data_IF_775757336180
#
_entry.id   IF_775757336180
#
_cell.length_a   1.000
_cell.length_b   1.000
_cell.length_c   1.000
_cell.angle_alpha   90.00
_cell.angle_beta   90.00
_cell.angle_gamma   90.00
#
_symmetry.space_group_name_H-M   'P 1'
#
loop_
_entity.id
_entity.type
_entity.pdbx_description
1 polymer ?
#
# COMPACT_ATOMS: atom_id res chain seq x y z
N UNK A 1 4.27 13.92 -2.73
CA UNK A 1 2.78 15.14 -2.20
C UNK A 1 1.45 14.02 -1.80
N UNK A 2 1.10 13.07 -2.56
CA UNK A 2 -0.22 11.89 -1.64
C UNK A 2 0.49 11.51 -0.52
N UNK A 3 1.43 11.18 -0.55
CA UNK A 3 2.01 9.97 1.35
C UNK A 3 1.71 11.30 2.28
N UNK A 4 2.26 12.12 1.42
CA UNK A 4 2.00 13.62 2.54
C UNK A 4 0.41 14.09 3.31
N UNK A 5 -0.25 13.94 2.15
CA UNK A 5 -2.21 13.99 2.78
C UNK A 5 -2.45 12.88 3.81
N UNK A 6 -1.85 11.30 3.04
CA UNK A 6 -2.86 10.57 3.86
C UNK A 6 -1.94 10.00 5.21
N UNK A 7 -1.04 10.67 6.14
CA UNK A 7 -0.43 10.43 7.08
C UNK A 7 -1.66 11.88 8.09
N UNK A 8 -2.06 12.41 7.76
CA UNK A 8 -2.69 12.95 8.79
C UNK A 8 -4.16 13.08 9.57
N UNK A 9 -4.16 11.48 9.54
CA UNK A 9 -5.46 11.04 10.76
C UNK A 9 -4.74 11.07 12.00
N UNK A 10 -5.40 11.35 13.11
CA UNK A 10 -4.94 11.29 14.47
C UNK A 10 -4.54 9.90 15.47
N UNK A 11 -4.99 8.89 14.69
CA UNK A 11 -4.29 7.36 15.06
C UNK A 11 -2.81 7.06 14.15
N UNK A 12 -2.60 8.06 12.80
CA UNK A 12 -1.19 8.04 12.85
C UNK A 12 -0.55 8.70 13.26
N UNK A 13 -1.17 9.86 13.63
CA UNK A 13 -0.39 10.89 14.82
C UNK A 13 0.44 10.80 15.74
N UNK A 14 -0.31 9.52 16.53
CA UNK A 14 0.23 9.04 17.97
C UNK A 14 1.89 8.71 16.72
N UNK A 15 2.28 9.54 18.37
CA UNK A 15 4.22 9.09 18.66
C UNK A 15 4.69 8.17 18.75
N UNK A 16 4.91 7.29 18.30
CA UNK A 16 4.75 5.39 18.58
C UNK A 16 6.45 5.68 18.79
N UNK A 17 7.03 6.70 19.43
CA UNK A 17 8.58 6.73 19.58
C UNK A 17 9.31 6.03 21.42
N UNK A 18 7.79 5.58 22.20
CA UNK A 18 8.00 4.70 23.26
C UNK A 18 8.02 3.25 23.00
N UNK A 19 7.70 2.96 21.72
CA UNK A 19 6.89 1.38 21.92
C UNK A 19 8.23 0.74 21.31
N UNK A 20 8.56 -0.20 21.36
CA UNK A 20 9.73 -1.73 21.34
C UNK A 20 10.07 -1.73 19.90
N UNK A 21 11.09 -1.73 19.06
CA UNK A 21 11.22 -2.02 17.80
C UNK A 21 11.75 -3.25 17.97
N UNK A 22 11.41 -4.40 16.95
CA UNK A 22 11.78 -5.46 16.21
C UNK A 22 13.45 -5.33 15.93
N UNK A 23 14.74 -6.11 17.08
CA UNK A 23 15.70 -5.96 16.56
C UNK A 23 16.37 -6.16 15.23
N UNK A 24 17.14 -5.65 14.45
CA UNK A 24 17.83 -5.91 13.27
C UNK A 24 18.24 -7.24 13.42
N UNK A 25 18.19 -8.19 12.56
CA UNK A 25 19.26 -9.24 12.80
C UNK A 25 20.71 -9.62 12.38
N UNK A 26 21.32 -8.32 11.84
CA UNK A 26 22.65 -7.81 11.84
C UNK A 26 22.99 -7.19 12.94
N UNK A 27 22.61 -7.05 14.78
CA UNK A 27 22.80 -6.43 15.02
C UNK A 27 23.11 -5.11 15.15
N UNK A 28 22.42 -3.86 13.93
CA UNK A 28 22.26 -2.89 13.50
C UNK A 28 22.48 -1.93 14.95
N UNK A 29 22.62 -0.61 15.04
CA UNK A 29 22.20 0.65 16.40
C UNK A 29 20.96 0.72 15.45
N UNK A 30 20.20 1.37 16.01
CA UNK A 30 18.52 1.93 15.20
C UNK A 30 19.17 3.17 14.50
N UNK A 31 20.20 3.81 14.38
CA UNK A 31 20.24 5.49 13.98
C UNK A 31 21.16 4.86 12.63
N UNK A 32 22.09 3.69 12.69
CA UNK A 32 22.96 3.16 11.38
C UNK A 32 22.32 3.31 10.21
N UNK A 33 22.43 3.85 9.24
CA UNK A 33 22.43 3.44 7.90
C UNK A 33 23.19 2.72 7.12
N UNK A 34 22.80 1.77 6.71
CA UNK A 34 23.65 0.82 5.90
C UNK A 34 23.74 1.31 4.83
N UNK A 35 24.96 1.85 3.52
CA UNK A 35 25.31 1.72 2.35
C UNK A 35 24.34 1.36 1.61
N UNK A 36 24.11 2.30 1.15
CA UNK A 36 22.84 1.94 -0.52
C UNK A 36 24.36 1.76 -1.76
N UNK A 37 24.41 0.37 -2.10
CA UNK A 37 25.08 0.36 -3.24
C UNK A 37 24.46 -0.01 -4.69
N UNK A 38 24.29 0.09 -5.47
CA UNK A 38 23.80 -0.06 -7.09
C UNK A 38 23.63 -1.28 -7.23
N UNK A 39 24.98 -1.62 -7.24
CA UNK A 39 25.28 -3.11 -7.82
C UNK A 39 24.97 -4.77 -6.41
N UNK A 40 24.91 -3.58 -5.62
CA UNK A 40 24.23 -4.83 -4.24
C UNK A 40 22.37 -4.94 -4.72
N UNK A 41 21.90 -3.54 -4.82
CA UNK A 41 20.77 -3.54 -4.86
C UNK A 41 20.25 -3.68 -6.41
N UNK A 42 20.79 -3.51 -7.17
CA UNK A 42 20.48 -4.45 -8.65
C UNK A 42 20.43 -5.73 -8.57
N UNK A 43 21.68 -6.82 -8.01
CA UNK A 43 21.63 -7.94 -7.18
C UNK A 43 20.21 -8.65 -6.90
N UNK A 44 20.26 -8.12 -5.56
CA UNK A 44 19.20 -8.23 -4.72
C UNK A 44 17.40 -8.30 -5.49
N UNK A 45 17.51 -7.00 -6.24
CA UNK A 45 16.39 -6.70 -7.44
C UNK A 45 15.94 -8.31 -7.94
N UNK A 46 17.24 -8.70 -8.59
CA UNK A 46 17.42 -9.94 -9.54
C UNK A 46 16.60 -11.22 -8.93
N UNK A 47 16.94 -11.51 -7.28
CA UNK A 47 16.20 -12.18 -6.72
C UNK A 47 15.05 -12.10 -6.41
N UNK A 48 14.05 -11.64 -6.55
CA UNK A 48 13.22 -11.35 -6.49
C UNK A 48 12.15 -11.72 -7.51
N UNK A 49 12.13 -13.24 -7.05
CA UNK A 49 10.77 -13.86 -7.92
C UNK A 49 9.79 -13.22 -8.13
N UNK A 50 9.38 -12.63 -9.42
CA UNK A 50 8.18 -11.84 -10.02
C UNK A 50 7.86 -11.73 -11.67
N UNK A 51 6.66 -11.92 -11.24
CA UNK A 51 6.48 -11.33 -12.98
C UNK A 51 6.26 -10.21 -13.12
N UNK A 52 6.58 -9.46 -12.43
CA UNK A 52 6.05 -7.72 -12.54
C UNK A 52 8.13 -7.40 -12.80
N UNK A 53 8.40 -6.96 -13.69
CA UNK A 53 9.70 -6.39 -13.49
C UNK A 53 10.34 -5.53 -12.31
N UNK A 54 11.55 -5.99 -11.89
CA UNK A 54 12.09 -5.06 -10.90
C UNK A 54 13.63 -5.14 -11.03
N UNK A 55 13.43 -3.64 -11.75
CA UNK A 55 15.07 -3.20 -12.34
C UNK A 55 15.56 -1.77 -11.52
N UNK A 56 16.48 -1.83 -11.05
CA UNK A 56 17.05 -0.72 -10.25
C UNK A 56 17.33 0.39 -11.56
N UNK A 57 17.09 1.53 -11.22
CA UNK A 57 18.15 2.83 -12.16
C UNK A 57 17.63 4.22 -11.10
N UNK A 58 17.62 5.72 -10.93
CA UNK A 58 17.95 6.22 -11.07
C UNK A 58 16.81 6.80 -10.31
N UNK A 59 15.77 6.64 -11.26
CA UNK A 59 14.27 6.60 -10.32
C UNK A 59 13.98 6.29 -8.65
N UNK A 60 13.92 4.60 -9.30
CA UNK A 60 14.02 3.59 -8.20
C UNK A 60 14.96 3.84 -7.18
N UNK A 61 15.91 4.30 -7.72
CA UNK A 61 17.13 4.46 -6.51
C UNK A 61 16.72 5.85 -5.30
N UNK A 62 15.93 6.79 -5.85
CA UNK A 62 15.74 7.74 -5.37
C UNK A 62 14.74 7.62 -4.23
N UNK A 63 13.79 6.29 -4.97
CA UNK A 63 12.29 5.74 -3.70
C UNK A 63 13.45 5.42 -2.49
N UNK A 64 13.76 4.49 -2.99
CA UNK A 64 14.57 3.31 -2.25
C UNK A 64 15.62 4.56 -0.94
N UNK A 65 16.53 5.59 -1.82
CA UNK A 65 16.71 6.39 -0.36
C UNK A 65 15.64 7.31 0.12
N UNK A 66 14.74 7.80 -0.40
CA UNK A 66 13.64 8.78 0.21
C UNK A 66 12.85 7.93 1.15
N UNK A 67 12.43 6.19 1.21
CA UNK A 67 11.73 5.41 2.50
C UNK A 67 12.88 4.94 3.02
N UNK A 68 13.84 4.33 2.59
CA UNK A 68 15.05 4.17 3.55
C UNK A 68 15.47 4.69 4.84
N UNK A 69 15.51 6.44 4.23
CA UNK A 69 16.53 7.19 4.85
C UNK A 69 15.89 8.04 5.37
N UNK A 70 14.93 8.75 4.42
CA UNK A 70 13.97 10.52 4.91
C UNK A 70 12.61 10.19 5.18
N UNK A 71 12.42 9.13 4.89
CA UNK A 71 10.67 8.23 5.50
C UNK A 71 11.20 7.44 6.23
N UNK A 72 12.02 6.48 7.46
CA UNK A 72 12.44 5.53 7.49
C UNK A 72 11.06 4.82 8.57
N UNK A 73 10.78 5.74 9.71
CA UNK A 73 9.98 5.52 10.49
C UNK A 73 8.28 5.28 9.86
N UNK A 74 8.33 5.77 8.71
CA UNK A 74 6.69 5.71 8.07
C UNK A 74 7.36 3.97 7.22
N UNK A 75 7.86 3.77 7.07
CA UNK A 75 8.43 1.99 6.19
C UNK A 75 8.63 1.30 7.11
N UNK A 76 8.96 1.96 8.59
CA UNK A 76 9.30 0.90 10.10
C UNK A 76 7.41 0.69 10.21
N UNK A 77 6.56 1.81 10.15
CA UNK A 77 5.28 1.36 10.02
C UNK A 77 4.52 0.64 9.71
N UNK A 78 5.12 0.75 8.35
CA UNK A 78 3.86 -0.11 7.08
C UNK A 78 4.52 -1.53 7.47
N UNK A 79 6.18 -1.55 7.55
CA UNK A 79 6.59 -3.34 8.06
C UNK A 79 5.63 -4.06 8.88
N UNK A 80 5.32 -2.50 9.84
CA UNK A 80 4.61 -3.51 11.12
C UNK A 80 3.08 -3.63 10.74
N UNK A 81 2.26 -3.08 10.10
CA UNK A 81 0.94 -2.66 9.88
C UNK A 81 0.78 -3.80 8.34
N UNK A 82 2.18 -4.09 7.81
CA UNK A 82 1.73 -5.12 6.61
C UNK A 82 1.85 -6.40 7.30
N UNK A 83 1.78 -7.24 8.42
CA UNK A 83 1.78 -8.09 9.22
C UNK A 83 0.32 -8.88 9.43
N UNK A 84 -0.64 -7.48 9.54
CA UNK A 84 -1.97 -7.86 9.34
C UNK A 84 -2.62 -7.70 8.46
N UNK A 85 -2.29 -6.81 7.30
CA UNK A 85 -3.06 -6.60 6.38
C UNK A 85 -2.60 -7.59 4.90
N UNK A 86 -1.08 -8.10 5.14
CA UNK A 86 -1.07 -8.78 3.68
C UNK A 86 -1.50 -10.42 3.59
N UNK A 87 -2.11 -10.82 4.49
CA UNK A 87 -2.67 -11.83 4.87
C UNK A 87 -4.20 -11.61 4.06
N UNK A 88 -4.65 -10.63 4.18
CA UNK A 88 -5.61 -10.49 3.37
C UNK A 88 -5.36 -10.14 1.76
N UNK A 89 -4.33 -9.59 1.54
CA UNK A 89 -4.41 -9.14 0.38
C UNK A 89 -4.03 -10.31 -0.53
N UNK A 90 -2.83 -11.23 0.26
CA UNK A 90 -2.36 -12.12 -0.26
C UNK A 90 -3.41 -13.32 -0.84
N UNK A 91 -4.34 -13.58 0.46
CA UNK A 91 -5.23 -14.26 0.22
C UNK A 91 -6.44 -13.96 -1.36
N UNK A 92 -6.66 -12.53 -1.47
CA UNK A 92 -7.28 -12.11 -2.98
C UNK A 92 -6.78 -12.19 -3.71
N UNK A 93 -5.22 -11.88 -3.83
CA UNK A 93 -4.17 -12.24 -5.19
C UNK A 93 -4.21 -13.31 -5.75
N UNK A 94 -4.19 -13.94 -4.41
CA UNK A 94 -4.31 -15.71 -4.94
C UNK A 94 -5.58 -16.48 -5.92
N UNK A 95 -6.85 -15.94 -5.07
CA UNK A 95 -7.81 -16.10 -5.71
C UNK A 95 -8.04 -15.76 -7.16
N UNK A 96 -7.44 -14.71 -7.32
CA UNK A 96 -7.58 -14.70 -8.74
C UNK A 96 -6.04 -14.52 -9.45
N UNK A 97 -5.46 -15.30 -9.20
CA UNK A 97 -4.32 -15.59 -9.55
C UNK A 97 -3.27 -14.99 -10.35
N UNK A 98 -3.20 -13.59 -9.33
CA UNK A 98 -2.26 -12.68 -9.56
C UNK A 98 -0.76 -12.72 -8.64
N UNK A 99 -0.12 -11.82 -9.34
CA UNK A 99 1.34 -11.48 -8.71
C UNK A 99 1.05 -11.13 -7.22
N UNK A 100 2.01 -12.07 -6.57
CA UNK A 100 1.86 -11.21 -5.03
C UNK A 100 2.95 -10.24 -4.47
N UNK A 101 3.83 -9.62 -5.49
CA UNK A 101 3.81 -8.39 -5.30
C UNK A 101 2.76 -7.67 -5.29
N UNK A 102 1.54 -7.84 -6.19
CA UNK A 102 0.65 -5.91 -6.08
C UNK A 102 0.27 -5.82 -4.75
N UNK A 103 0.54 -6.26 -3.70
CA UNK A 103 -0.06 -6.09 -2.49
C UNK A 103 0.74 -5.27 -1.83
N UNK A 104 1.92 -4.84 -2.27
CA UNK A 104 2.97 -3.74 -2.21
C UNK A 104 2.01 -2.34 -2.75
N UNK A 105 0.92 -2.17 -3.54
CA UNK A 105 -0.02 -1.50 -4.01
C UNK A 105 -0.67 -0.41 -3.37
N UNK A 106 -1.08 -1.04 -2.35
CA UNK A 106 -2.11 -0.62 -0.79
C UNK A 106 -0.91 -0.14 -0.16
N UNK A 107 0.75 0.06 -0.05
CA UNK A 107 1.40 0.68 0.36
C UNK A 107 1.66 1.91 -0.68
N UNK A 108 2.11 1.75 -1.52
CA UNK A 108 2.18 2.90 -2.82
C UNK A 108 0.83 4.06 -2.17
N UNK A 109 -0.17 3.54 -2.30
CA UNK A 109 -1.32 3.89 -1.71
C UNK A 109 -1.85 4.74 -1.27
N UNK A 110 -1.66 4.16 -0.31
CA UNK A 110 -2.19 4.37 1.33
C UNK A 110 -1.17 4.52 2.82
N UNK A 111 -0.15 4.18 2.69
CA UNK A 111 0.77 3.28 3.66
C UNK A 111 -0.27 2.48 4.75
N UNK A 112 -1.17 1.77 3.91
CA UNK A 112 -1.57 0.57 4.18
C UNK A 112 -2.49 1.67 5.81
N UNK A 113 -3.14 2.80 5.33
CA UNK A 113 -4.37 3.54 6.16
C UNK A 113 -5.55 3.46 5.43
N UNK A 114 -6.63 2.24 6.29
CA UNK A 114 -8.19 1.77 6.10
C UNK A 114 -8.79 2.92 5.56
N UNK A 115 -8.13 4.45 6.58
CA UNK A 115 -9.12 5.03 6.60
C UNK A 115 -8.67 7.08 5.54
N UNK A 116 -7.59 6.25 5.42
CA UNK A 116 -7.24 7.09 3.82
C UNK A 116 -8.03 7.68 3.05
N UNK A 117 -8.44 9.21 2.84
CA UNK A 117 -9.18 9.54 1.76
C UNK A 117 -8.27 10.73 1.00
N UNK A 118 -8.43 10.44 -0.28
CA UNK A 118 -7.29 11.90 -1.24
C UNK A 118 -8.46 12.85 -1.00
N UNK A 119 -7.62 14.08 -1.42
CA UNK A 119 -8.64 15.26 -1.98
C UNK A 119 -9.29 14.99 -2.88
N UNK A 120 -9.27 13.98 -3.70
CA UNK A 120 -10.18 14.13 -5.16
C UNK A 120 -10.96 12.72 -4.70
N UNK A 121 -11.18 12.45 -3.34
CA UNK A 121 -12.19 10.76 -2.97
C UNK A 121 -12.38 10.56 -3.10
N UNK A 122 -10.85 9.22 -3.29
CA UNK A 122 -10.36 8.24 -3.49
C UNK A 122 -10.36 7.90 -1.91
N UNK A 123 -10.87 6.41 -1.73
CA UNK A 123 -10.79 5.86 -0.53
C UNK A 123 -10.16 4.33 0.05
N UNK A 124 -9.63 4.37 1.18
CA UNK A 124 -9.23 2.82 1.83
C UNK A 124 -7.93 2.59 1.25
N UNK A 125 -7.54 1.55 1.68
CA UNK A 125 -6.21 0.75 1.28
C UNK A 125 -5.67 0.80 -0.20
N UNK A 126 -7.12 0.73 -1.37
CA UNK A 126 -6.39 1.15 -2.33
C UNK A 126 -6.65 2.01 -2.86
N UNK A 127 -7.16 2.86 -2.03
CA UNK A 127 -7.83 4.44 -2.78
C UNK A 127 -8.47 4.25 -4.11
N UNK A 128 -9.68 3.60 -4.06
CA UNK A 128 -10.85 3.41 -5.13
C UNK A 128 -11.14 4.83 -5.31
N UNK A 129 -11.39 5.13 -6.30
CA UNK A 129 -12.06 6.17 -6.95
C UNK A 129 -13.81 6.15 -6.61
N UNK A 130 -14.32 6.36 -6.00
CA UNK A 130 -16.11 6.55 -6.05
C UNK A 130 -16.93 5.59 -7.49
N UNK A 131 -16.61 6.32 -8.54
CA UNK A 131 -16.88 5.75 -9.57
C UNK A 131 -16.54 4.41 -9.82
N UNK A 132 -14.66 4.19 -10.03
CA UNK A 132 -14.42 2.84 -10.21
C UNK A 132 -14.83 1.62 -8.90
N UNK A 133 -15.06 2.15 -7.63
CA UNK A 133 -15.28 1.48 -6.40
C UNK A 133 -16.55 0.67 -6.95
N UNK A 134 -17.85 1.44 -6.88
CA UNK A 134 -18.76 0.99 -7.66
C UNK A 134 -19.13 0.08 -8.95
N UNK A 135 -18.39 0.28 -9.98
CA UNK A 135 -17.96 -0.25 -10.68
C UNK A 135 -17.61 -1.72 -10.67
N UNK A 136 -16.94 -1.89 -10.02
CA UNK A 136 -16.34 -3.09 -9.14
C UNK A 136 -16.79 -3.68 -8.10
N UNK A 137 -18.35 -3.13 -7.53
CA UNK A 137 -19.28 -3.73 -6.53
C UNK A 137 -19.00 -3.06 -5.28
N UNK A 138 -18.19 -2.69 -5.28
CA UNK A 138 -18.44 -2.17 -4.14
C UNK A 138 -19.09 -1.22 -3.58
N UNK A 139 -20.14 -0.98 -2.38
CA UNK A 139 -21.26 -0.31 -2.08
C UNK A 139 -20.78 1.04 -0.93
N UNK A 140 -21.15 2.24 -1.42
CA UNK A 140 -21.07 3.32 -0.42
C UNK A 140 -22.08 4.22 -0.24
N UNK A 141 -22.52 4.31 1.22
CA UNK A 141 -24.02 4.90 1.08
C UNK A 141 -23.48 5.88 2.99
N UNK A 142 -24.31 6.21 3.23
CA UNK A 142 -24.28 7.49 4.52
C UNK A 142 -23.84 6.35 5.71
N UNK A 143 -23.90 5.28 5.54
CA UNK A 143 -23.12 4.71 6.53
C UNK A 143 -22.10 3.88 6.61
N UNK A 144 -22.00 3.75 5.27
CA UNK A 144 -20.99 2.43 5.17
C UNK A 144 -19.99 2.98 3.84
N UNK A 145 -18.87 2.69 3.91
CA UNK A 145 -17.87 2.77 2.43
C UNK A 145 -17.26 1.56 2.38
N UNK A 146 -17.40 0.62 1.31
CA UNK A 146 -16.99 -0.62 1.21
C UNK A 146 -15.19 -0.25 0.70
N UNK A 147 -15.16 0.57 0.40
CA UNK A 147 -13.52 1.34 -0.31
C UNK A 147 -13.09 0.73 0.97
N UNK A 148 -13.07 1.34 2.19
CA UNK A 148 -12.69 1.32 3.14
C UNK A 148 -12.33 -0.49 3.90
N UNK A 149 -13.21 -0.98 3.30
CA UNK A 149 -13.14 -3.17 3.92
C UNK A 149 -12.06 -3.38 3.31
N UNK A 150 -11.22 -4.24 4.19
CA UNK A 150 -9.91 -4.44 3.66
C UNK A 150 -9.97 -5.64 2.61
N UNK A 151 -10.89 -6.33 2.94
CA UNK A 151 -11.56 -7.68 1.91
C UNK A 151 -12.28 -7.50 0.48
N UNK A 152 -13.62 -6.53 0.50
CA UNK A 152 -13.96 -6.47 -0.27
C UNK A 152 -13.29 -5.54 -1.25
N UNK A 153 -12.61 -4.30 -0.90
CA UNK A 153 -11.57 -3.52 -1.41
C UNK A 153 -10.55 -4.56 -1.81
N UNK A 154 -9.87 -5.67 -1.41
CA UNK A 154 -8.81 -6.09 -2.34
C UNK A 154 -9.15 -6.92 -3.11
N UNK A 155 -10.79 -8.02 -2.82
CA UNK A 155 -11.15 -8.47 -4.40
C UNK A 155 -11.46 -7.70 -5.58
N UNK A 156 -11.85 -6.36 -5.14
CA UNK A 156 -12.48 -5.75 -6.12
C UNK A 156 -10.93 -5.03 -6.83
N UNK A 157 -9.93 -4.65 -5.93
CA UNK A 157 -9.18 -4.27 -6.53
C UNK A 157 -8.43 -5.41 -7.35
N UNK A 158 -8.05 -6.50 -7.26
CA UNK A 158 -7.98 -7.89 -7.48
C UNK A 158 -8.68 -8.17 -9.53
N UNK A 159 -10.03 -7.68 -9.68
CA UNK A 159 -10.94 -7.38 -10.68
C UNK A 159 -10.36 -6.33 -11.67
N UNK A 160 -9.78 -5.22 -10.73
CA UNK A 160 -9.75 -4.17 -12.07
C UNK A 160 -8.39 -4.04 -12.36
N UNK A 161 -7.16 -4.64 -11.69
CA UNK A 161 -6.05 -4.87 -12.00
C UNK A 161 -6.14 -5.85 -13.37
N UNK A 162 -6.26 -7.19 -13.22
CA UNK A 162 -6.74 -7.83 -13.88
C UNK A 162 -7.86 -7.55 -15.47
N UNK A 163 -8.57 -6.70 -15.45
CA UNK A 163 -9.17 -5.85 -16.55
C UNK A 163 -7.86 -5.15 -17.23
N UNK A 164 -7.39 -4.44 -16.71
CA UNK A 164 -6.41 -3.65 -16.96
C UNK A 164 -5.02 -4.62 -17.62
N UNK A 165 -4.93 -5.90 -16.88
CA UNK A 165 -3.91 -6.68 -17.30
C UNK A 165 -4.05 -7.40 -19.02
N UNK A 166 -5.59 -7.55 -18.90
CA UNK A 166 -6.19 -7.90 -20.41
C UNK A 166 -6.08 -6.99 -21.43
N UNK A 167 -5.87 -5.82 -20.87
CA UNK A 167 -5.66 -4.56 -21.77
C UNK A 167 -4.46 -3.89 -22.27
N UNK A 168 -2.97 -4.31 -21.27
CA UNK A 168 -2.32 -3.95 -21.25
C UNK A 168 -0.81 -4.89 -21.76
N UNK A 169 -1.51 -6.28 -21.19
CA UNK A 169 -0.35 -7.50 -21.29
C UNK A 169 1.19 -7.00 -20.73
N UNK A 170 0.83 -5.69 -19.41
CA UNK A 170 2.09 -5.12 -19.10
C UNK A 170 1.77 -5.19 -17.69
N UNK A 171 2.59 -5.48 -16.75
CA UNK A 171 2.41 -5.30 -15.11
C UNK A 171 2.73 -3.58 -14.77
N UNK A 172 3.82 -3.27 -15.85
CA UNK A 172 4.41 -1.87 -14.98
C UNK A 172 2.97 -0.91 -15.67
N UNK A 173 2.66 -0.79 -17.05
CA UNK A 173 1.29 -0.60 -17.78
C UNK A 173 0.17 -0.52 -16.52
N UNK A 174 0.04 -1.78 -16.15
CA UNK A 174 -1.11 -2.08 -15.38
C UNK A 174 -1.51 -1.24 -14.02
N UNK A 175 0.28 -1.11 -13.36
CA UNK A 175 0.21 -0.14 -12.74
C UNK A 175 -0.02 1.29 -12.36
N UNK A 176 0.37 1.94 -13.89
CA UNK A 176 0.51 2.92 -14.43
C UNK A 176 -0.81 3.51 -15.14
N UNK A 177 -1.79 2.71 -15.49
CA UNK A 177 -3.18 2.79 -16.03
C UNK A 177 -3.88 2.68 -14.03
N UNK A 178 -3.57 2.04 -13.28
CA UNK A 178 -4.13 1.77 -11.81
C UNK A 178 -4.25 3.21 -11.50
N UNK A 179 -2.98 4.04 -11.27
CA UNK A 179 -2.78 5.23 -10.75
C UNK A 179 -3.56 6.55 -11.88
N UNK A 180 -3.38 6.65 -13.04
CA UNK A 180 -3.72 7.72 -13.88
C UNK A 180 -4.95 7.45 -14.78
N UNK A 181 -5.50 6.31 -14.82
CA UNK A 181 -6.82 5.14 -15.45
C UNK A 181 -6.10 5.38 -17.03
N UNK A 182 -6.64 4.46 -17.43
CA UNK A 182 -5.97 3.88 -18.88
C UNK A 182 -6.31 4.75 -20.61
N UNK A 183 -7.30 5.77 -19.56
CA UNK A 183 -7.15 6.78 -21.18
C UNK A 183 -6.19 7.74 -20.98
N UNK A 184 -5.03 7.65 -19.87
CA UNK A 184 -3.75 8.77 -19.47
C UNK A 184 -3.04 7.86 -20.07
N UNK A 185 -2.70 6.63 -19.75
CA UNK A 185 -1.82 5.41 -20.71
C UNK A 185 -1.80 5.79 -22.23
N UNK A 186 -3.01 4.81 -22.47
CA UNK A 186 -3.61 5.34 -23.55
C UNK A 186 -2.99 6.51 -25.10
N UNK A 187 -3.40 7.52 -24.05
CA UNK A 187 -2.65 9.05 -24.37
C UNK A 187 -1.40 9.19 -24.82
N UNK A 188 -0.62 8.37 -23.62
CA UNK A 188 0.73 8.62 -23.26
C UNK A 188 1.35 8.00 -24.72
N UNK A 189 0.96 6.51 -24.58
CA UNK A 189 1.65 5.64 -26.11
C UNK A 189 1.11 6.27 -27.32
N UNK A 190 0.10 6.96 -27.27
CA UNK A 190 -0.12 7.92 -28.90
C UNK A 190 0.88 8.75 -28.90
N UNK A 191 1.13 9.59 -28.07
CA UNK A 191 2.25 10.84 -27.91
C UNK A 191 3.87 9.75 -28.02
N UNK A 192 3.78 9.33 -27.52
CA UNK A 192 5.46 8.80 -27.89
C UNK A 192 5.65 8.41 -29.37
N UNK A 193 4.73 7.58 -30.14
CA UNK A 193 4.82 7.14 -31.26
C UNK A 193 4.42 5.93 -31.52
N UNK A 194 3.71 5.35 -30.48
CA UNK A 194 3.17 4.40 -30.35
C UNK A 194 4.35 3.09 -29.68
N UNK A 195 4.52 3.50 -28.52
CA UNK A 195 5.46 2.56 -27.79
C UNK A 195 4.81 2.14 -26.59
N UNK A 196 5.34 0.96 -26.29
CA UNK A 196 4.24 -0.11 -25.02
C UNK A 196 5.15 -0.62 -23.86
N UNK A 197 6.36 0.08 -23.42
CA UNK A 197 6.31 -0.30 -22.34
C UNK A 197 6.46 0.84 -21.30
N UNK A 198 6.57 0.83 -20.15
CA UNK A 198 6.19 2.12 -19.43
C UNK A 198 7.52 3.19 -19.43
N UNK A 199 8.39 2.25 -19.22
CA UNK A 199 9.96 3.33 -19.13
C UNK A 199 10.27 4.20 -20.33
N UNK A 200 9.51 3.99 -21.83
CA UNK A 200 8.90 4.94 -23.14
C UNK A 200 8.74 5.65 -22.92
N UNK A 201 7.08 5.37 -22.58
CA UNK A 201 5.87 6.08 -22.64
C UNK A 201 5.84 6.82 -21.31
N UNK A 202 7.05 6.77 -20.02
CA UNK A 202 7.02 7.73 -18.80
C UNK A 202 6.89 9.29 -19.09
N UNK A 203 7.51 9.98 -20.10
CA UNK A 203 7.65 10.93 -20.00
C UNK A 203 6.58 11.75 -20.56
N UNK A 204 5.60 11.23 -21.32
CA UNK A 204 4.00 11.22 -21.58
C UNK A 204 2.75 10.95 -20.33
N UNK A 205 3.67 10.51 -19.43
CA UNK A 205 2.56 10.15 -18.39
C UNK A 205 2.28 11.62 -17.68
N UNK A 206 1.06 11.58 -16.98
CA UNK A 206 0.93 13.15 -15.68
C UNK A 206 2.54 12.96 -15.14
N UNK A 207 2.65 13.82 -14.15
CA UNK A 207 3.59 13.76 -13.49
C UNK A 207 3.57 12.93 -12.21
N UNK A 208 2.81 12.56 -11.72
CA UNK A 208 2.17 11.82 -10.41
C UNK A 208 2.65 10.36 -11.07
N UNK A 209 2.29 10.33 -11.85
CA UNK A 209 2.43 8.64 -11.98
C UNK A 209 3.39 8.91 -12.78
N UNK A 210 4.72 8.95 -13.60
CA UNK A 210 5.82 8.86 -13.50
C UNK A 210 6.65 8.67 -12.64
N UNK A 211 6.16 8.97 -11.05
CA UNK A 211 6.77 7.83 -9.89
C UNK A 211 6.17 7.27 -9.49
N UNK A 212 5.43 6.96 -9.56
CA UNK A 212 4.45 6.16 -9.33
C UNK A 212 4.86 4.50 -9.43
N UNK A 213 5.29 3.88 -10.29
CA UNK A 213 6.16 2.85 -10.37
C UNK A 213 7.39 2.84 -10.29
N UNK A 214 7.98 3.19 -10.31
CA UNK A 214 9.66 3.45 -9.49
C UNK A 214 9.07 3.72 -7.75
N UNK A 215 8.07 3.97 -7.56
CA UNK A 215 7.66 3.88 -6.10
C UNK A 215 7.71 2.31 -5.15
N UNK A 216 6.53 1.78 -6.50
CA UNK A 216 5.89 0.50 -6.36
C UNK A 216 7.31 -0.34 -6.51
N UNK A 217 8.27 -0.26 -7.30
CA UNK A 217 9.35 -0.90 -7.49
C UNK A 217 10.18 -1.23 -5.90
N UNK A 218 10.56 0.26 -5.92
CA UNK A 218 11.38 0.28 -4.59
C UNK A 218 10.86 0.32 -3.42
N UNK A 219 9.11 -0.01 -3.09
CA UNK A 219 8.51 -0.54 -1.92
C UNK A 219 8.33 -2.04 -1.69
N UNK A 220 8.47 -2.39 -2.91
CA UNK A 220 8.85 -4.17 -2.83
C UNK A 220 9.87 -4.19 -2.44
N UNK A 221 10.96 -3.93 -2.82
CA UNK A 221 12.02 -4.08 -3.19
C UNK A 221 12.41 -3.76 -1.14
N UNK A 222 12.32 -2.73 -0.70
CA UNK A 222 12.56 -2.95 0.90
C UNK A 222 11.73 -3.67 1.64
N UNK A 223 10.49 -3.45 1.31
CA UNK A 223 9.74 -4.70 1.72
C UNK A 223 10.00 -6.15 2.18
N UNK A 224 10.97 -6.38 1.06
CA UNK A 224 11.65 -7.74 0.55
C UNK A 224 12.92 -7.81 1.74
N UNK A 225 13.73 -6.85 1.53
CA UNK A 225 14.95 -6.43 2.52
C UNK A 225 15.12 -5.85 3.18
N UNK A 226 14.36 -5.10 4.61
CA UNK A 226 13.90 -4.44 5.45
C UNK A 226 15.20 -4.80 6.55
N UNK A 227 15.71 -5.42 6.41
CA UNK A 227 16.65 -5.81 7.62
C UNK A 227 17.93 -5.13 6.81
N UNK A 228 18.51 -5.94 5.72
CA UNK A 228 19.72 -5.09 4.93
C UNK A 228 19.76 -3.04 5.12
N UNK A 229 18.10 -3.07 4.99
CA UNK A 229 18.31 -1.30 4.77
C UNK A 229 18.19 -0.51 6.87
N UNK A 230 18.41 -1.52 7.55
CA UNK A 230 18.33 -1.12 9.32
C UNK A 230 16.79 -0.93 9.49
N UNK A 231 15.66 -1.34 8.40
CA UNK A 231 14.28 -0.97 8.85
C UNK A 231 13.86 -1.93 9.98
N UNK A 232 13.42 -1.11 10.96
CA UNK A 232 13.16 -1.83 12.26
C UNK A 232 11.51 -2.09 12.39
N UNK A 233 10.73 -2.98 12.47
CA UNK A 233 9.55 -2.58 12.81
C UNK A 233 9.28 -2.51 14.01
N UNK A 234 7.80 -1.57 14.31
CA UNK A 234 8.07 -2.03 16.03
C UNK A 234 6.96 -3.05 16.37
N UNK A 235 7.47 -3.52 17.76
CA UNK A 235 7.26 -4.87 18.33
C UNK A 235 5.20 -5.14 17.93
N UNK A 236 5.16 -4.44 18.30
CA UNK A 236 3.39 -4.66 18.30
C UNK A 236 2.92 -3.07 17.76
N UNK A 237 2.07 -3.60 16.56
CA UNK A 237 1.05 -2.52 15.78
C UNK A 237 -0.53 -3.55 16.70
N UNK A 238 -1.03 -3.26 17.87
CA UNK A 238 -1.80 -3.65 18.71
C UNK A 238 -2.85 -3.66 17.94
N UNK A 239 -3.08 -4.68 16.44
CA UNK A 239 -4.96 -4.87 16.38
C UNK A 239 -4.34 -6.29 16.52
N UNK A 240 -5.57 -6.69 17.44
CA UNK A 240 -6.12 -8.29 17.56
C UNK A 240 -6.07 -8.89 16.33
N UNK A 241 -5.33 -9.61 15.87
CA UNK A 241 -5.34 -10.77 14.99
C UNK A 241 -6.45 -11.83 15.18
N UNK A 242 -6.99 -11.81 16.36
CA UNK A 242 -8.44 -12.43 16.49
C UNK A 242 -9.12 -11.89 16.83
N UNK A 243 -10.21 -11.43 16.23
CA UNK A 243 -11.85 -11.06 15.89
C UNK A 243 -12.93 -12.04 16.25
N UNK A 244 -14.06 -11.00 16.40
CA UNK A 244 -15.40 -11.96 16.88
C UNK A 244 -16.41 -11.02 16.74
N UNK A 245 -17.43 -11.43 15.74
CA UNK A 245 -18.65 -10.38 15.83
C UNK A 245 -19.71 -10.50 16.79
N UNK A 246 -20.02 -9.26 16.88
CA UNK A 246 -21.09 -8.91 17.97
C UNK A 246 -22.10 -8.20 17.30
N UNK A 247 -23.10 -8.74 17.39
CA UNK A 247 -24.77 -8.59 16.65
C UNK A 247 -25.06 -7.68 17.64
N UNK A 248 -25.53 -6.69 17.00
CA UNK A 248 -26.20 -5.50 17.78
C UNK A 248 -27.39 -5.00 16.75
N UNK A 249 -28.67 -4.99 17.99
CA UNK A 249 -30.32 -5.10 17.03
C UNK A 249 -30.80 -3.39 17.21
N UNK A 250 -30.04 -2.59 17.63
CA UNK A 250 -30.40 -1.58 17.81
C UNK A 250 -28.66 -0.16 17.79
N UNK A 251 -28.87 0.96 17.92
CA UNK A 251 -27.75 2.10 18.19
C UNK A 251 -27.35 1.97 19.40
N UNK A 252 -25.87 1.44 19.02
CA UNK A 252 -25.32 1.78 20.31
C UNK A 252 -24.01 2.25 19.99
N UNK A 253 -23.69 3.30 21.02
CA UNK A 253 -22.75 4.20 20.90
C UNK A 253 -21.22 3.34 21.46
N UNK A 254 -20.36 3.43 19.84
CA UNK A 254 -18.87 3.17 20.02
C UNK A 254 -18.40 3.19 21.66
N UNK A 255 -18.18 4.22 22.21
CA UNK A 255 -17.53 4.58 23.33
C UNK A 255 -18.16 3.72 24.86
N UNK A 256 -19.61 3.77 24.59
CA UNK A 256 -19.85 2.75 25.85
C UNK A 256 -20.20 1.34 25.79
N UNK A 257 -19.66 0.50 23.82
CA UNK A 257 -19.36 -0.60 24.07
C UNK A 257 -18.33 -0.95 24.45
N UNK A 258 -17.21 -0.08 23.91
CA UNK A 258 -15.80 -0.45 24.46
C UNK A 258 -15.20 -0.53 25.75
N UNK A 259 -16.28 0.48 26.93
CA UNK A 259 -16.36 0.43 28.13
C UNK A 259 -17.14 -0.84 28.60
N UNK A 260 -17.89 -1.17 27.78
CA UNK A 260 -18.38 -2.63 27.81
C UNK A 260 -17.65 -3.85 27.94
N UNK A 261 -16.62 -4.31 26.83
CA UNK A 261 -15.92 -4.75 26.87
C UNK A 261 -14.38 -4.63 27.24
N UNK A 262 -14.09 -3.42 27.93
CA UNK A 262 -12.64 -3.32 28.47
C UNK A 262 -11.96 -2.62 27.53
N UNK A 263 -12.34 -2.27 26.15
CA UNK A 263 -10.95 -1.80 25.14
C UNK A 263 -11.26 -0.69 25.22
N UNK A 264 -10.41 -0.04 24.21
CA UNK A 264 -9.62 1.19 23.97
C UNK A 264 -11.13 1.54 22.89
N UNK A 265 -11.91 2.80 22.78
CA UNK A 265 -12.66 2.96 21.76
C UNK A 265 -11.86 3.66 20.53
N UNK A 266 -10.55 4.22 20.89
CA UNK A 266 -9.88 4.33 19.62
C UNK A 266 -9.72 2.99 18.57
N UNK A 267 -9.05 1.87 19.43
CA UNK A 267 -8.50 0.57 19.04
C UNK A 267 -10.33 0.22 18.58
N UNK A 268 -11.36 0.00 19.20
CA UNK A 268 -12.51 -0.21 18.33
C UNK A 268 -12.88 0.13 17.60
N UNK A 269 -12.35 1.50 17.38
CA UNK A 269 -12.78 2.43 16.07
C UNK A 269 -12.15 1.68 14.59
N UNK A 270 -11.24 1.48 15.29
CA UNK A 270 -10.17 0.55 14.36
C UNK A 270 -10.47 -0.77 14.07
N UNK A 271 -11.18 -1.48 14.57
CA UNK A 271 -11.63 -2.58 14.36
C UNK A 271 -12.87 -2.69 13.61
N UNK A 272 -13.68 -2.08 13.77
CA UNK A 272 -15.15 -1.75 13.37
C UNK A 272 -14.60 -0.98 11.39
N UNK A 273 -13.24 -0.21 11.41
CA UNK A 273 -13.00 0.04 10.04
C UNK A 273 -12.32 -1.21 9.49
N UNK A 274 -12.22 -1.97 9.90
CA UNK A 274 -11.38 -3.36 9.30
C UNK A 274 -12.13 -4.56 9.05
N UNK A 275 -13.19 -4.21 9.07
CA UNK A 275 -13.94 -5.11 9.64
C UNK A 275 -15.55 -5.35 9.51
#
# INVERSE_FOLDING_TARGET
RQLDSVVSLRFFKKDHTGLPRVPNKYGYAPDYIPPLSDSVISFRMRQIQSPIPMRNNSYVRGFIEMYAIRKKALTERVLALSKYYYPVFEAALERHNMPHQLKHLAVVESALNPSAVSRVGASGLWQFMYRTGMQYGLKVNYYSDERRDPYLASDAACRFMKDLYYTYNDWLLVLAAYNCGPGNVNKAIRRSGGKTTFWEIMPYLPAETRGYVPAFIAVTYLMTYPAEHNLQPFAQVALPLETDTVAVQGPLPLSYFAQMIGMDADMLALIQLVF
#
